data_IF_071791805666
#
_entry.id   IF_071791805666
#
_cell.length_a   1.000
_cell.length_b   1.000
_cell.length_c   1.000
_cell.angle_alpha   90.00
_cell.angle_beta   90.00
_cell.angle_gamma   90.00
#
_symmetry.space_group_name_H-M   'P 1'
#
loop_
_entity.id
_entity.type
_entity.pdbx_description
1 polymer ?
#
# COMPACT_ATOMS: atom_id res chain seq x y z
N UNK A 1 4.14 -4.21 -7.52
CA UNK A 1 3.12 -3.66 -8.09
C UNK A 1 3.14 -2.87 -9.04
N UNK A 2 2.11 -2.44 -10.02
CA UNK A 2 2.71 -1.28 -10.90
C UNK A 2 1.96 -0.12 -10.37
N UNK A 3 2.51 0.99 -10.34
CA UNK A 3 1.94 2.17 -9.65
C UNK A 3 2.20 2.87 -11.09
N UNK A 4 1.74 2.71 -12.12
CA UNK A 4 1.36 3.42 -13.22
C UNK A 4 -0.16 3.71 -13.09
N UNK A 5 -1.16 2.83 -12.19
CA UNK A 5 -2.34 3.92 -12.33
C UNK A 5 -2.43 5.42 -11.20
N UNK A 6 -0.90 5.42 -10.70
CA UNK A 6 -0.97 7.01 -10.32
C UNK A 6 -0.29 8.08 -11.42
N UNK A 7 -0.03 8.13 -12.59
CA UNK A 7 0.29 8.79 -13.75
C UNK A 7 -0.99 9.64 -14.55
N UNK A 8 -2.06 8.69 -14.22
CA UNK A 8 -3.08 9.03 -15.21
C UNK A 8 -4.34 9.90 -14.15
N UNK A 9 -4.62 10.85 -14.20
CA UNK A 9 -5.97 11.14 -13.69
C UNK A 9 -7.03 10.20 -14.04
N UNK A 10 -7.83 9.23 -13.12
CA UNK A 10 -9.01 8.84 -13.43
C UNK A 10 -9.92 9.59 -12.75
N UNK A 11 -10.51 10.69 -14.15
CA UNK A 11 -11.78 11.95 -13.59
C UNK A 11 -12.91 11.29 -13.14
N UNK A 12 -13.54 9.90 -13.51
CA UNK A 12 -14.32 9.01 -13.06
C UNK A 12 -14.69 9.01 -11.57
N UNK A 13 -13.23 8.40 -11.30
CA UNK A 13 -13.29 7.90 -9.87
C UNK A 13 -13.07 9.42 -8.99
N UNK A 14 -12.23 10.14 -9.41
CA UNK A 14 -12.58 11.71 -8.86
C UNK A 14 -14.03 12.05 -8.49
N UNK A 15 -14.55 11.95 -9.86
CA UNK A 15 -15.99 12.69 -9.13
C UNK A 15 -16.83 12.07 -8.76
N UNK A 16 -16.46 10.63 -8.77
CA UNK A 16 -17.55 10.10 -7.56
C UNK A 16 -16.87 9.80 -6.55
N UNK A 17 -16.18 10.09 -5.74
CA UNK A 17 -15.00 10.68 -4.41
C UNK A 17 -15.86 12.01 -4.29
N UNK A 18 -15.77 12.81 -5.52
CA UNK A 18 -16.08 15.03 -5.18
C UNK A 18 -17.66 14.38 -4.77
N UNK A 19 -18.47 13.30 -5.33
CA UNK A 19 -20.38 13.53 -5.28
C UNK A 19 -20.49 12.83 -3.84
N UNK A 20 -19.66 11.83 -3.40
CA UNK A 20 -19.43 11.29 -1.89
C UNK A 20 -19.22 11.89 -1.36
N UNK A 21 -18.59 13.30 -1.24
CA UNK A 21 -17.66 14.37 -0.41
C UNK A 21 -19.08 15.44 -0.16
N UNK A 22 -19.91 15.69 -1.24
CA UNK A 22 -21.14 16.46 -1.28
C UNK A 22 -22.43 16.14 -0.72
N UNK A 23 -22.36 14.66 -0.18
CA UNK A 23 -23.30 14.29 0.54
C UNK A 23 -23.35 14.40 1.85
N UNK A 24 -23.50 15.24 2.73
CA UNK A 24 -23.45 16.49 4.20
C UNK A 24 -23.76 16.03 5.24
N UNK A 25 -24.56 14.45 5.01
CA UNK A 25 -25.31 13.74 6.18
C UNK A 25 -25.27 12.46 6.36
N UNK A 26 -23.69 12.19 6.28
CA UNK A 26 -23.31 10.91 7.51
C UNK A 26 -22.72 9.73 6.40
N UNK A 27 -21.47 9.38 7.02
CA UNK A 27 -20.81 8.30 6.44
C UNK A 27 -20.56 8.47 4.95
N UNK A 28 -19.37 9.08 4.31
CA UNK A 28 -18.87 8.49 3.29
C UNK A 28 -18.52 7.40 2.99
N UNK A 29 -19.54 6.18 2.76
CA UNK A 29 -19.37 5.24 2.30
C UNK A 29 -18.07 4.12 1.33
N UNK A 30 -16.98 4.44 1.51
CA UNK A 30 -16.36 3.71 0.26
C UNK A 30 -16.91 2.38 -0.40
N UNK A 31 -17.94 1.78 0.53
CA UNK A 31 -18.56 0.27 0.07
C UNK A 31 -19.21 0.99 -1.15
N UNK A 32 -19.85 2.02 -1.26
CA UNK A 32 -20.54 2.37 -2.34
C UNK A 32 -19.17 3.18 -3.88
N UNK A 33 -18.48 3.07 -3.70
CA UNK A 33 -17.63 3.47 -5.00
C UNK A 33 -17.42 2.43 -5.92
N UNK A 34 -17.74 0.99 -5.32
CA UNK A 34 -16.99 -0.53 -5.70
C UNK A 34 -18.80 -0.85 -5.58
N UNK A 35 -19.60 -1.10 -6.47
CA UNK A 35 -20.73 -1.93 -6.63
C UNK A 35 -20.04 -3.68 -6.25
N UNK A 36 -20.18 -3.61 -5.28
CA UNK A 36 -19.90 -5.11 -5.12
C UNK A 36 -21.21 -6.08 -4.86
N UNK A 37 -21.77 -6.29 -6.12
CA UNK A 37 -22.95 -7.23 -5.73
C UNK A 37 -22.98 -8.38 -5.15
N UNK A 38 -23.81 -8.31 -4.28
CA UNK A 38 -24.19 -9.38 -3.04
C UNK A 38 -24.03 -10.87 -3.60
N UNK A 39 -23.37 -11.10 -4.50
CA UNK A 39 -23.27 -12.81 -5.36
C UNK A 39 -22.24 -13.48 -4.13
N UNK A 40 -22.15 -14.70 -4.41
CA UNK A 40 -21.16 -15.38 -3.90
C UNK A 40 -20.03 -15.68 -4.75
N UNK A 41 -18.95 -14.61 -4.25
CA UNK A 41 -17.75 -14.56 -5.76
C UNK A 41 -16.31 -15.52 -5.06
N UNK A 42 -16.36 -16.30 -6.12
CA UNK A 42 -15.05 -17.00 -5.65
C UNK A 42 -13.47 -15.91 -5.43
N UNK A 43 -12.83 -16.71 -4.83
CA UNK A 43 -11.60 -16.24 -4.11
C UNK A 43 -10.93 -15.35 -4.77
N UNK A 44 -10.83 -15.59 -6.37
CA UNK A 44 -10.01 -14.59 -7.18
C UNK A 44 -10.65 -13.56 -7.28
N UNK A 45 -12.25 -13.42 -7.62
CA UNK A 45 -12.93 -12.00 -7.75
C UNK A 45 -12.81 -11.38 -6.25
N UNK A 46 -12.53 -11.76 -4.65
CA UNK A 46 -12.20 -11.42 -3.61
C UNK A 46 -11.08 -10.71 -3.68
N UNK A 47 -9.65 -11.68 -4.44
CA UNK A 47 -8.99 -11.09 -4.37
C UNK A 47 -8.82 -9.66 -5.52
N UNK A 48 -9.12 -9.85 -6.42
CA UNK A 48 -9.18 -8.38 -7.44
C UNK A 48 -10.14 -7.50 -6.61
N UNK A 49 -10.75 -7.63 -6.02
CA UNK A 49 -12.27 -6.58 -5.21
C UNK A 49 -11.07 -5.83 -4.15
N UNK A 50 -10.85 -6.59 -3.56
CA UNK A 50 -9.83 -6.22 -2.39
C UNK A 50 -8.20 -5.05 -2.63
N UNK A 51 -7.97 -5.99 -4.01
CA UNK A 51 -6.50 -4.52 -4.64
C UNK A 51 -7.24 -3.60 -5.03
N UNK A 52 -8.83 -3.86 -5.79
CA UNK A 52 -8.98 -1.96 -6.41
C UNK A 52 -9.52 -1.15 -5.30
N UNK A 53 -10.26 -2.24 -3.88
CA UNK A 53 -10.40 -1.02 -3.39
C UNK A 53 -8.79 -0.41 -2.55
N UNK A 54 -8.02 -1.20 -2.18
CA UNK A 54 -6.50 -0.68 -1.64
C UNK A 54 -5.93 0.64 -3.00
N UNK A 55 -5.90 -0.02 -4.30
CA UNK A 55 -5.96 1.26 -4.82
C UNK A 55 -6.49 2.03 -4.97
N UNK A 56 -7.04 1.95 -5.08
CA UNK A 56 -8.43 2.88 -5.01
C UNK A 56 -8.33 4.47 -3.80
N UNK A 57 -7.99 3.80 -2.77
CA UNK A 57 -7.83 4.51 -1.70
C UNK A 57 -6.27 5.15 -1.63
N UNK A 58 -5.03 4.74 -2.38
CA UNK A 58 -4.02 4.70 -2.42
C UNK A 58 -4.16 5.69 -3.63
N UNK A 59 -4.83 5.77 -4.93
CA UNK A 59 -4.73 6.98 -5.74
C UNK A 59 -6.20 7.98 -5.26
N UNK A 60 -6.73 7.88 -4.85
CA UNK A 60 -7.55 9.72 -3.79
C UNK A 60 -6.72 10.37 -3.02
N UNK A 61 -5.71 9.69 -2.07
CA UNK A 61 -4.71 9.92 -1.03
C UNK A 61 -3.46 10.90 -2.22
N UNK A 62 -3.19 10.03 -3.05
CA UNK A 62 -2.63 10.60 -4.16
C UNK A 62 -2.70 12.05 -4.66
N UNK A 63 -3.88 11.47 -5.09
CA UNK A 63 -4.56 13.10 -5.91
C UNK A 63 -4.75 14.07 -4.97
N UNK A 64 -4.93 14.28 -3.74
CA UNK A 64 -5.08 14.92 -2.50
C UNK A 64 -4.28 16.01 -2.52
N UNK A 65 -2.74 15.08 -2.54
CA UNK A 65 -1.50 15.59 -2.01
C UNK A 65 -1.21 16.23 -3.07
N UNK A 66 -1.05 15.43 -4.44
CA UNK A 66 -0.12 15.78 -5.39
C UNK A 66 -1.06 16.45 -6.43
N UNK A 67 -2.49 16.96 -6.89
CA UNK A 67 -3.07 17.72 -7.27
C UNK A 67 -4.01 18.36 -6.66
N UNK A 68 -4.61 18.56 -5.56
CA UNK A 68 -5.47 19.28 -5.00
C UNK A 68 -4.27 20.28 -4.09
N UNK A 69 -3.23 19.59 -3.20
CA UNK A 69 -2.84 20.59 -2.49
C UNK A 69 -1.36 20.97 -3.13
N UNK A 70 -0.81 20.34 -4.35
CA UNK A 70 0.14 20.33 -5.16
C UNK A 70 1.07 20.26 -4.24
N UNK A 71 1.59 19.23 -3.75
CA UNK A 71 3.05 18.52 -3.24
C UNK A 71 3.53 18.17 -4.49
N UNK A 72 4.37 18.73 -4.64
CA UNK A 72 5.77 17.64 -5.50
C UNK A 72 6.09 16.96 -4.68
N UNK A 73 6.98 17.25 -3.62
CA UNK A 73 8.09 16.51 -3.25
C UNK A 73 7.19 15.78 -1.84
N UNK A 74 7.94 14.93 -1.00
CA UNK A 74 7.70 14.07 0.15
C UNK A 74 7.48 15.10 1.14
N UNK A 75 8.81 15.91 1.39
CA UNK A 75 8.41 17.16 2.60
C UNK A 75 7.26 18.05 2.57
N UNK A 76 6.83 18.18 1.36
CA UNK A 76 5.54 19.10 1.58
C UNK A 76 4.43 18.60 1.62
N UNK A 77 4.54 17.20 1.23
CA UNK A 77 3.38 16.15 1.26
C UNK A 77 3.21 15.80 2.91
N UNK A 78 4.14 15.28 3.47
CA UNK A 78 4.42 15.13 4.96
C UNK A 78 4.39 16.72 6.10
N UNK A 79 4.54 17.74 5.57
CA UNK A 79 4.00 18.59 6.11
C UNK A 79 2.47 19.08 5.80
N UNK A 80 1.92 19.01 4.59
CA UNK A 80 0.63 19.23 4.68
C UNK A 80 -0.20 18.07 5.78
N UNK A 81 0.77 17.32 5.95
CA UNK A 81 -0.21 15.56 6.58
C UNK A 81 -1.25 15.66 7.94
N UNK A 82 -1.27 16.97 8.08
CA UNK A 82 -2.11 17.55 9.16
C UNK A 82 -3.53 16.92 9.61
N UNK A 83 -3.82 16.35 10.96
CA UNK A 83 -5.61 16.23 11.42
C UNK A 83 -6.82 17.24 10.37
N UNK A 84 -6.37 18.74 10.56
CA UNK A 84 -6.82 19.69 10.07
C UNK A 84 -7.62 19.22 8.27
N UNK A 85 -6.12 18.58 7.93
CA UNK A 85 -6.56 18.67 5.84
C UNK A 85 -6.94 17.51 6.01
N UNK A 86 -6.36 16.07 6.38
CA UNK A 86 -6.94 14.84 6.61
C UNK A 86 -8.79 15.12 6.97
N UNK A 87 -8.82 15.70 7.65
CA UNK A 87 -10.74 16.05 7.97
C UNK A 87 -11.18 16.54 6.67
N UNK A 88 -10.48 18.29 6.52
CA UNK A 88 -10.87 19.31 5.39
C UNK A 88 -11.27 17.82 4.11
N UNK A 89 -10.12 17.19 3.96
CA UNK A 89 -10.25 16.47 2.63
C UNK A 89 -10.92 14.85 2.74
N UNK A 90 -11.62 14.67 3.98
CA UNK A 90 -12.18 13.57 4.19
C UNK A 90 -11.68 12.01 3.98
N UNK A 91 -10.44 12.50 4.12
CA UNK A 91 -8.72 11.32 3.74
C UNK A 91 -9.32 10.39 5.36
N UNK A 92 -9.60 10.62 6.49
CA UNK A 92 -9.67 10.02 7.70
C UNK A 92 -10.64 8.97 7.34
N UNK A 93 -11.71 9.11 6.47
CA UNK A 93 -12.69 7.83 6.33
C UNK A 93 -12.04 6.92 5.61
N UNK A 94 -11.09 6.98 4.83
CA UNK A 94 -10.09 6.36 4.03
C UNK A 94 -9.35 5.28 4.86
N UNK A 95 -8.79 6.39 6.29
CA UNK A 95 -7.84 5.15 7.02
C UNK A 95 -8.72 4.79 8.36
N UNK A 96 -9.91 5.26 8.39
CA UNK A 96 -10.97 4.99 9.60
C UNK A 96 -11.78 3.86 9.50
N UNK A 97 -11.87 3.10 8.46
CA UNK A 97 -12.46 2.10 8.15
C UNK A 97 -12.02 1.00 7.36
N UNK A 98 -11.38 -0.49 7.77
CA UNK A 98 -11.18 -1.45 6.89
C UNK A 98 -9.06 -0.62 6.65
N UNK A 99 -8.16 -1.28 7.51
CA UNK A 99 -7.23 -1.79 7.02
C UNK A 99 -6.24 -0.99 5.79
N UNK A 100 -5.75 0.02 5.47
CA UNK A 100 -4.91 0.01 4.51
C UNK A 100 -4.26 -0.70 4.86
N UNK A 101 -4.05 -1.48 3.56
CA UNK A 101 -2.54 -2.64 3.84
C UNK A 101 -1.56 -2.06 3.16
N UNK A 102 -0.26 -2.47 3.67
CA UNK A 102 0.92 -2.30 2.55
C UNK A 102 1.35 -3.71 2.48
N UNK A 103 2.18 -3.91 1.54
CA UNK A 103 2.55 -5.22 0.79
C UNK A 103 1.45 -5.76 -0.19
N UNK A 104 1.45 -7.43 -0.43
CA UNK A 104 0.69 -7.52 -1.39
C UNK A 104 -0.54 -8.60 -0.86
N UNK A 105 -1.40 -8.47 -1.76
CA UNK A 105 -3.18 -9.01 -1.11
C UNK A 105 -2.66 -10.83 -1.03
N UNK A 106 -3.50 -11.33 -0.35
CA UNK A 106 -2.99 -12.72 -0.35
C UNK A 106 -1.90 -13.49 0.76
N UNK A 107 -0.83 -12.59 0.41
CA UNK A 107 0.66 -13.62 0.75
C UNK A 107 1.24 -12.76 2.38
N UNK A 108 0.97 -11.47 1.99
CA UNK A 108 2.29 -10.86 2.87
C UNK A 108 1.23 -9.33 3.51
N UNK A 109 0.17 -9.25 3.54
CA UNK A 109 -0.34 -8.42 4.15
C UNK A 109 0.22 -7.65 5.53
N UNK A 110 0.09 -6.42 5.62
CA UNK A 110 0.68 -5.72 6.52
C UNK A 110 -0.68 -4.28 7.00
N UNK A 111 -1.35 -4.22 8.06
CA UNK A 111 -2.11 -3.79 8.48
C UNK A 111 -1.87 -2.63 8.83
N UNK A 112 -2.01 -1.19 8.41
CA UNK A 112 -2.29 -0.12 9.14
C UNK A 112 -3.39 -0.12 10.27
N UNK A 113 -2.65 0.46 11.63
CA UNK A 113 -4.05 0.29 12.91
C UNK A 113 -3.70 1.57 12.92
N UNK A 114 -5.05 2.43 12.86
CA UNK A 114 -5.60 3.56 13.78
C UNK A 114 -5.15 4.67 12.68
N UNK A 115 -5.75 5.90 13.34
CA UNK A 115 -5.68 7.03 12.77
C UNK A 115 -4.36 7.36 13.41
N UNK A 116 -3.09 7.72 13.27
CA UNK A 116 -2.01 8.34 13.73
C UNK A 116 -1.66 8.89 12.35
N UNK A 117 -1.21 10.26 13.02
CA UNK A 117 -0.60 10.84 11.87
C UNK A 117 0.58 10.56 11.11
N UNK A 118 1.44 9.38 12.00
CA UNK A 118 2.47 8.79 11.38
C UNK A 118 2.36 8.34 10.44
N UNK A 119 0.61 7.37 10.37
CA UNK A 119 0.54 6.08 9.15
C UNK A 119 0.22 6.92 7.95
N UNK A 120 -0.57 8.51 7.57
CA UNK A 120 0.12 8.70 6.32
C UNK A 120 1.23 9.04 6.19
N UNK A 121 2.16 9.36 6.87
CA UNK A 121 3.20 9.63 6.15
C UNK A 121 3.93 8.63 5.78
N UNK A 122 4.07 7.54 6.38
CA UNK A 122 4.27 5.94 5.60
C UNK A 122 3.30 5.98 4.60
N UNK A 123 2.18 6.06 4.55
CA UNK A 123 1.66 6.21 2.96
C UNK A 123 2.08 7.13 2.04
N UNK A 124 2.36 8.41 2.50
CA UNK A 124 2.96 9.35 1.56
C UNK A 124 4.35 8.58 1.01
N UNK A 125 5.08 8.21 2.30
CA UNK A 125 6.57 8.05 1.57
C UNK A 125 6.85 6.61 0.45
N UNK A 126 5.52 5.66 0.90
CA UNK A 126 5.14 4.89 -0.51
C UNK A 126 5.17 4.88 -1.50
N UNK A 127 4.34 6.30 -1.34
CA UNK A 127 3.90 6.52 -2.64
C UNK A 127 4.67 7.23 -3.52
N UNK A 128 5.48 8.62 -3.23
CA UNK A 128 6.18 9.21 -3.79
C UNK A 128 7.45 8.40 -4.05
N UNK A 129 8.09 7.65 -3.22
CA UNK A 129 9.12 6.78 -3.53
C UNK A 129 8.76 5.64 -4.38
N UNK A 130 7.54 5.31 -4.78
CA UNK A 130 7.16 4.23 -5.88
C UNK A 130 7.33 2.75 -5.17
N UNK A 131 7.52 2.82 -4.03
CA UNK A 131 8.14 1.45 -2.99
C UNK A 131 7.41 -0.13 -3.37
N UNK A 132 8.39 -0.90 -4.02
CA UNK A 132 8.09 -2.44 -4.09
C UNK A 132 7.36 -2.70 -2.34
N UNK A 133 7.22 -4.19 -2.77
CA UNK A 133 6.81 -4.99 -1.37
C UNK A 133 7.58 -4.87 -0.24
N UNK A 134 8.92 -5.14 -0.82
CA UNK A 134 10.13 -5.34 0.53
C UNK A 134 10.24 -3.68 0.85
N UNK A 135 10.61 -2.94 -0.45
CA UNK A 135 10.70 -1.46 0.60
C UNK A 135 9.44 -0.65 1.36
N UNK A 136 8.05 -0.90 0.60
CA UNK A 136 7.39 -0.89 1.94
C UNK A 136 7.18 -1.52 3.53
N UNK A 137 7.57 -2.52 3.27
CA UNK A 137 7.73 -3.35 4.91
C UNK A 137 9.12 -2.79 5.58
N UNK A 138 10.20 -2.29 4.97
CA UNK A 138 11.45 -1.70 5.50
C UNK A 138 10.77 -0.09 6.03
N UNK A 139 9.78 0.61 5.28
CA UNK A 139 9.50 1.85 5.46
C UNK A 139 8.73 2.30 6.25
N UNK A 140 7.74 0.81 6.73
CA UNK A 140 7.05 0.91 7.68
C UNK A 140 7.37 0.43 9.22
N UNK A 141 8.76 -0.39 9.07
CA UNK A 141 9.73 -0.69 10.20
C UNK A 141 10.17 0.98 10.34
N UNK A 142 11.02 1.48 9.36
CA UNK A 142 11.89 3.05 10.03
C UNK A 142 10.71 3.79 10.42
N UNK A 143 10.13 4.03 9.64
CA UNK A 143 8.81 4.85 10.67
C UNK A 143 8.05 4.60 11.79
N UNK A 144 7.86 3.60 12.26
CA UNK A 144 7.71 3.03 13.58
C UNK A 144 8.76 2.48 14.79
N UNK A 145 10.08 2.67 14.41
CA UNK A 145 11.20 2.62 15.01
C UNK A 145 10.47 3.28 16.72
N UNK A 146 10.98 2.44 17.77
CA UNK A 146 10.59 2.97 18.85
C UNK A 146 9.07 3.09 19.49
N UNK A 147 8.33 2.53 18.43
CA UNK A 147 6.50 2.78 18.31
C UNK A 147 6.45 1.35 18.92
N UNK A 148 5.40 1.04 19.61
CA UNK A 148 5.12 -0.60 20.35
C UNK A 148 4.02 -0.93 19.49
N UNK A 149 4.19 -1.56 18.37
CA UNK A 149 3.21 -2.08 17.02
C UNK A 149 3.53 -3.35 16.68
N UNK A 150 2.83 -4.17 17.32
CA UNK A 150 2.56 -5.68 16.99
C UNK A 150 2.92 -6.11 15.54
N UNK A 151 2.26 -5.12 14.29
CA UNK A 151 2.88 -4.96 12.97
C UNK A 151 4.13 -4.90 12.74
N UNK A 152 5.12 -3.85 13.75
CA UNK A 152 6.06 -4.39 13.38
C UNK A 152 7.23 -5.27 13.30
N UNK A 153 6.73 -5.87 14.35
CA UNK A 153 6.92 -7.50 14.34
C UNK A 153 6.93 -8.35 12.95
N UNK A 154 5.90 -8.00 13.19
CA UNK A 154 5.07 -9.03 11.74
C UNK A 154 6.02 -8.81 10.72
N UNK A 155 6.40 -7.47 10.02
CA UNK A 155 7.02 -6.81 9.02
C UNK A 155 8.37 -7.65 9.05
N UNK A 156 9.27 -7.16 10.82
CA UNK A 156 10.57 -7.81 10.97
C UNK A 156 10.60 -9.34 10.52
N UNK A 157 9.64 -10.23 11.30
CA UNK A 157 9.74 -11.33 10.58
C UNK A 157 9.49 -11.96 9.23
N UNK A 158 8.57 -11.23 8.32
CA UNK A 158 8.65 -11.43 6.93
C UNK A 158 9.90 -11.14 6.38
N UNK A 159 10.39 -9.62 6.61
CA UNK A 159 11.47 -9.51 5.81
C UNK A 159 12.88 -10.03 5.84
N UNK A 160 13.05 -11.03 7.45
CA UNK A 160 13.65 -11.99 7.54
C UNK A 160 13.54 -13.09 7.21
N UNK A 161 12.55 -13.91 6.93
CA UNK A 161 11.89 -15.06 6.19
C UNK A 161 11.92 -14.64 4.63
N UNK A 162 12.10 -13.54 4.30
CA UNK A 162 12.56 -13.27 2.72
C UNK A 162 13.87 -13.05 2.36
N UNK A 163 14.30 -12.68 3.25
CA UNK A 163 16.01 -12.75 3.03
C UNK A 163 16.59 -13.79 3.07
N UNK A 164 15.88 -15.08 4.07
CA UNK A 164 16.66 -16.45 4.09
C UNK A 164 16.22 -17.47 2.76
N UNK A 165 14.97 -16.71 2.23
CA UNK A 165 14.59 -17.09 1.02
C UNK A 165 15.63 -17.18 -0.08
N UNK A 166 16.03 -15.75 -0.38
CA UNK A 166 17.07 -15.41 -1.44
C UNK A 166 17.93 -15.87 -1.45
N UNK A 167 18.84 -15.70 0.20
CA UNK A 167 20.18 -16.50 0.33
C UNK A 167 19.71 -18.33 -0.20
N UNK A 168 18.72 -19.11 0.41
CA UNK A 168 19.09 -20.18 0.02
C UNK A 168 18.75 -20.39 -1.82
N UNK A 169 17.84 -19.71 -2.40
CA UNK A 169 17.51 -19.88 -3.43
C UNK A 169 19.34 -19.21 -4.90
N UNK A 170 19.88 -18.12 -3.84
CA UNK A 170 21.44 -18.03 -4.15
C UNK A 170 22.35 -19.07 -4.11
N UNK A 171 22.53 -19.72 -3.17
CA UNK A 171 22.78 -20.92 -2.96
C UNK A 171 22.79 -22.16 -3.87
N UNK A 172 21.33 -22.62 -4.43
CA UNK A 172 20.75 -23.29 -5.19
C UNK A 172 21.01 -23.05 -6.44
N UNK A 173 21.32 -21.49 -7.05
CA UNK A 173 22.09 -21.69 -8.50
C UNK A 173 23.25 -21.57 -8.85
N UNK A 174 24.03 -21.12 -7.47
CA UNK A 174 25.32 -21.32 -7.80
C UNK A 174 25.96 -22.87 -7.38
N UNK A 175 25.21 -23.50 -6.98
CA UNK A 175 25.70 -25.05 -6.66
C UNK A 175 25.15 -25.60 -7.80
N UNK A 176 23.97 -25.59 -8.82
CA UNK A 176 23.42 -25.86 -9.96
C UNK A 176 24.50 -25.57 -11.35
N UNK A 177 25.19 -23.94 -11.21
CA UNK A 177 26.00 -23.01 -12.24
C UNK A 177 27.74 -24.34 -12.05
N UNK A 178 28.14 -24.84 -11.05
CA UNK A 178 29.06 -25.49 -10.11
C UNK A 178 29.15 -27.20 -10.75
N UNK A 179 27.83 -27.27 -10.97
CA UNK A 179 27.38 -28.90 -11.58
C UNK A 179 27.83 -29.18 -12.94
N UNK A 180 27.25 -27.63 -13.60
CA UNK A 180 27.47 -27.51 -15.05
C UNK A 180 29.16 -27.53 -15.23
N UNK A 181 29.30 -26.35 -14.78
CA UNK A 181 30.88 -26.22 -14.85
C UNK A 181 31.80 -27.74 -14.83
N UNK A 182 31.74 -28.38 -14.00
CA UNK A 182 32.09 -29.74 -13.49
C UNK A 182 31.85 -30.78 -14.63
N UNK A 183 30.40 -30.66 -15.09
CA UNK A 183 30.07 -31.85 -16.28
C UNK A 183 30.76 -31.38 -17.51
N UNK A 184 31.19 -29.87 -17.78
CA UNK A 184 31.44 -29.91 -18.78
C UNK A 184 32.99 -29.96 -19.27
N UNK A 185 34.07 -29.85 -17.81
CA UNK A 185 35.43 -30.36 -17.86
C UNK A 185 35.36 -31.81 -17.87
N UNK A 186 35.06 -32.74 -18.00
CA UNK A 186 34.95 -33.75 -17.35
C UNK A 186 34.03 -34.90 -18.92
N UNK A 187 34.37 -33.87 -20.21
CA UNK A 187 34.11 -34.56 -21.48
C UNK A 187 35.54 -33.76 -22.46
#
# INVERSE_FOLDING_TARGET
MDWGYLDELDCNLLYTYAKGFAKCSGRFCMEKIHISDEEEKSEQEQLTSAERKRQTALYIIWCVFRHVLGCRTLEEAEASATEEVLRKYKLVSLLKNRHIYIGVYGDNEIYLYKYDEGDINVILEILYNRYDMMAQMECFVRRTEGKQRTTRNRCLKKIKAYNAMLLESDRYHALAKKQIENGRNSK
#
